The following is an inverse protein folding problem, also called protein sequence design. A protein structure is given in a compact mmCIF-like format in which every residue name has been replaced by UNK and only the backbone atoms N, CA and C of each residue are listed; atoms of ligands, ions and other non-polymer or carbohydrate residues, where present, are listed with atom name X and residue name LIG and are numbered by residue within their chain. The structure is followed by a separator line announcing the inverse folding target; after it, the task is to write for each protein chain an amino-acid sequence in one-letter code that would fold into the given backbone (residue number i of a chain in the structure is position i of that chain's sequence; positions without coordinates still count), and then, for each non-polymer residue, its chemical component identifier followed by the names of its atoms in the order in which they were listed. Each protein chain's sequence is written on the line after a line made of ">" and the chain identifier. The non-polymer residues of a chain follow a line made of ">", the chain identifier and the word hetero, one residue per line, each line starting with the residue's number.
data_IF_800147718909
#
_entry.id   IF_800147718909
#
_cell.length_a   1.000
_cell.length_b   1.000
_cell.length_c   1.000
_cell.angle_alpha   90.00
_cell.angle_beta   90.00
_cell.angle_gamma   90.00
#
_symmetry.space_group_name_H-M   'P 1'
#
loop_
_entity.id
_entity.type
_entity.pdbx_description
1 polymer ?
#
# COMPACT_ATOMS: atom_id res chain seq x y z
N UNK A 1 -34.40 6.85 -6.17
CA UNK A 1 -33.93 7.18 -4.81
C UNK A 1 -34.77 7.35 -3.83
N UNK A 2 -35.62 7.90 -3.08
CA UNK A 2 -36.29 8.09 -2.06
C UNK A 2 -36.66 9.45 -1.92
N UNK A 3 -35.05 10.17 -1.47
CA UNK A 3 -35.08 11.22 -1.61
C UNK A 3 -33.82 12.33 -1.99
N UNK A 4 -33.92 12.31 -3.11
CA UNK A 4 -33.17 12.49 -4.01
C UNK A 4 -32.57 14.10 -3.81
N UNK A 5 -33.25 15.08 -2.99
CA UNK A 5 -32.90 16.64 -2.52
C UNK A 5 -31.93 16.21 -1.47
N UNK A 6 -31.70 15.06 -0.36
CA UNK A 6 -30.75 14.80 0.59
C UNK A 6 -29.12 14.65 -0.08
N UNK A 7 -28.18 14.74 0.30
CA UNK A 7 -26.75 14.48 0.04
C UNK A 7 -26.31 13.55 -0.69
N UNK A 8 -25.34 13.11 -1.92
CA UNK A 8 -25.03 11.79 -2.09
C UNK A 8 -23.91 11.43 -1.01
N UNK A 9 -23.77 9.95 -0.97
CA UNK A 9 -23.18 9.10 -0.05
C UNK A 9 -22.33 8.06 -0.64
N UNK A 10 -21.12 7.70 0.09
CA UNK A 10 -20.97 5.72 -0.21
C UNK A 10 -20.94 5.49 0.98
N UNK A 11 -21.56 4.15 1.36
CA UNK A 11 -21.76 3.36 2.20
C UNK A 11 -20.34 2.10 1.87
N UNK A 12 -19.78 1.90 3.01
CA UNK A 12 -18.96 1.23 2.78
C UNK A 12 -18.70 -0.37 3.88
N UNK A 13 -18.91 -1.73 3.08
CA UNK A 13 -19.36 -2.72 3.73
C UNK A 13 -18.42 -3.38 3.98
N UNK A 14 -17.69 -4.57 4.58
CA UNK A 14 -17.12 -5.49 4.62
C UNK A 14 -17.92 -7.11 4.19
N UNK A 15 -17.34 -7.79 3.43
CA UNK A 15 -18.07 -9.30 2.47
C UNK A 15 -17.55 -10.03 4.04
N UNK A 16 -17.02 -9.74 5.21
CA UNK A 16 -16.85 -11.01 6.29
C UNK A 16 -15.88 -12.11 5.24
N UNK A 17 -15.05 -12.14 4.33
CA UNK A 17 -14.49 -12.91 3.16
C UNK A 17 -12.78 -12.79 3.56
N UNK A 18 -11.94 -13.33 3.15
CA UNK A 18 -10.75 -12.81 2.43
C UNK A 18 -11.00 -12.23 1.05
N UNK A 19 -9.48 -11.68 0.84
CA UNK A 19 -9.80 -11.03 -0.14
C UNK A 19 -9.05 -11.29 -1.46
N UNK A 20 -8.94 -11.44 -2.38
CA UNK A 20 -8.12 -11.77 -3.75
C UNK A 20 -8.74 -12.26 -4.79
N UNK A 21 -8.71 -12.41 -6.29
CA UNK A 21 -9.03 -12.91 -7.29
C UNK A 21 -10.22 -13.74 -7.27
N UNK A 22 -9.64 -15.06 -6.62
CA UNK A 22 -10.09 -16.53 -6.17
C UNK A 22 -11.72 -16.38 -5.71
N UNK A 23 -11.70 -15.18 -4.86
CA UNK A 23 -12.94 -14.81 -3.54
C UNK A 23 -14.00 -13.90 -4.16
N UNK A 24 -13.37 -12.97 -5.33
CA UNK A 24 -13.98 -11.98 -5.85
C UNK A 24 -15.69 -12.44 -6.62
N UNK A 25 -14.95 -13.34 -7.48
CA UNK A 25 -15.99 -13.65 -8.24
C UNK A 25 -17.40 -14.82 -7.31
N UNK A 26 -16.64 -15.55 -6.77
CA UNK A 26 -17.47 -16.50 -5.79
C UNK A 26 -18.48 -15.79 -4.70
N UNK A 27 -18.03 -14.31 -4.06
CA UNK A 27 -18.48 -13.54 -3.25
C UNK A 27 -19.27 -12.87 -4.17
N UNK A 28 -19.19 -12.51 -5.19
CA UNK A 28 -19.97 -11.82 -5.90
C UNK A 28 -21.30 -12.87 -6.68
N UNK A 29 -20.77 -13.88 -6.89
CA UNK A 29 -22.48 -15.02 -7.31
C UNK A 29 -23.41 -15.00 -5.98
N UNK A 30 -22.45 -15.13 -4.94
CA UNK A 30 -22.83 -15.47 -3.16
C UNK A 30 -24.05 -14.86 -3.19
N UNK A 31 -23.93 -13.04 -3.15
CA UNK A 31 -23.93 -11.89 -3.28
C UNK A 31 -25.51 -11.67 -4.38
N UNK A 32 -25.85 -12.02 -5.63
CA UNK A 32 -26.90 -12.20 -6.51
C UNK A 32 -27.57 -13.64 -6.15
N UNK A 33 -26.92 -14.99 -5.76
CA UNK A 33 -27.93 -15.78 -5.65
C UNK A 33 -28.81 -15.33 -4.12
N UNK A 34 -28.44 -14.54 -3.47
CA UNK A 34 -29.01 -14.28 -2.11
C UNK A 34 -29.93 -13.10 -2.20
N UNK A 35 -29.53 -12.39 -3.20
CA UNK A 35 -30.74 -11.18 -3.19
C UNK A 35 -29.93 -9.64 -2.24
N UNK A 36 -28.36 -10.09 -2.00
CA UNK A 36 -27.66 -8.87 -1.15
C UNK A 36 -27.15 -7.97 -2.13
N UNK A 37 -27.51 -7.46 -3.30
CA UNK A 37 -25.92 -6.76 -4.14
C UNK A 37 -26.20 -5.63 -3.49
N UNK A 38 -24.99 -4.81 -3.59
CA UNK A 38 -24.56 -3.68 -3.09
C UNK A 38 -24.64 -3.27 -4.33
N UNK A 39 -24.48 -2.11 -4.87
CA UNK A 39 -24.02 -1.38 -6.27
C UNK A 39 -22.47 -2.09 -6.57
N UNK A 40 -21.78 -1.59 -5.96
CA UNK A 40 -19.99 -2.23 -6.02
C UNK A 40 -19.41 -2.97 -5.38
N UNK A 41 -19.01 -4.35 -5.70
CA UNK A 41 -17.68 -4.89 -5.48
C UNK A 41 -16.58 -4.49 -5.33
N UNK A 42 -15.53 -4.71 -4.37
CA UNK A 42 -14.15 -4.08 -4.59
C UNK A 42 -13.23 -4.86 -4.20
N UNK A 43 -11.92 -5.94 -4.55
CA UNK A 43 -11.13 -6.60 -4.08
C UNK A 43 -9.79 -5.71 -3.75
N UNK A 44 -9.64 -5.15 -2.40
CA UNK A 44 -8.47 -4.47 -2.05
C UNK A 44 -7.19 -5.27 -2.68
N UNK A 45 -7.03 -6.34 -2.57
CA UNK A 45 -5.59 -7.47 -2.89
C UNK A 45 -5.70 -7.24 -4.44
N UNK A 46 -6.17 -7.36 -5.63
CA UNK A 46 -6.19 -7.48 -6.41
C UNK A 46 -6.25 -6.23 -7.48
N UNK A 47 -7.03 -5.05 -6.74
CA UNK A 47 -7.70 -3.62 -7.65
C UNK A 47 -9.14 -4.08 -8.31
N UNK A 48 -9.82 -5.42 -8.07
CA UNK A 48 -10.61 -5.54 -9.19
C UNK A 48 -11.92 -5.15 -8.39
N UNK A 49 -12.98 -4.53 -9.40
CA UNK A 49 -13.79 -3.60 -9.23
C UNK A 49 -14.82 -4.46 -10.28
N UNK A 50 -16.26 -4.61 -9.40
CA UNK A 50 -17.83 -5.58 -9.93
C UNK A 50 -18.73 -4.84 -9.62
N UNK A 51 -19.55 -4.55 -10.97
CA UNK A 51 -20.99 -3.65 -10.41
C UNK A 51 -22.04 -4.52 -11.20
N UNK A 52 -22.91 -4.53 -10.15
CA UNK A 52 -24.25 -5.25 -10.06
C UNK A 52 -25.38 -4.03 -10.83
N UNK A 53 -25.33 -3.00 -10.26
CA UNK A 53 -26.16 -2.17 -10.76
C UNK A 53 -25.79 -0.70 -10.68
N UNK A 54 -26.80 -0.09 -11.50
CA UNK A 54 -26.79 1.61 -11.38
C UNK A 54 -26.48 2.09 -9.95
N UNK A 55 -25.48 2.78 -10.33
CA UNK A 55 -24.43 3.53 -8.86
C UNK A 55 -26.00 4.90 -8.70
N UNK A 56 -27.22 4.91 -9.44
CA UNK A 56 -28.30 6.04 -8.81
C UNK A 56 -29.57 5.62 -8.91
N UNK A 57 -29.40 3.70 -8.51
CA UNK A 57 -30.50 2.98 -7.77
C UNK A 57 -30.05 2.37 -6.73
N UNK A 58 -30.52 2.20 -5.90
CA UNK A 58 -30.17 1.28 -4.51
C UNK A 58 -30.10 -0.13 -4.39
N UNK A 59 -29.04 -0.05 -3.99
CA UNK A 59 -28.71 -1.62 -3.44
C UNK A 59 -29.22 -1.95 -2.15
N UNK A 60 -28.59 -3.15 -2.00
CA UNK A 60 -29.46 -4.30 -1.38
C UNK A 60 -28.90 -4.65 0.72
N UNK A 61 -27.58 -4.00 0.52
CA UNK A 61 -26.95 -4.12 1.77
C UNK A 61 -27.32 -3.11 2.81
N UNK A 62 -28.40 -2.66 2.71
CA UNK A 62 -28.60 -1.89 3.85
C UNK A 62 -30.17 -2.05 4.44
N UNK A 63 -30.61 -2.57 5.49
CA UNK A 63 -31.83 -2.99 6.00
C UNK A 63 -32.44 -1.43 6.29
N UNK A 64 -33.97 -1.69 6.04
CA UNK A 64 -34.88 -0.50 6.31
C UNK A 64 -34.40 0.30 8.21
N UNK A 65 -34.93 1.12 8.25
CA UNK A 65 -34.64 1.60 9.90
C UNK A 65 -36.37 1.92 10.14
N UNK A 66 -37.09 0.95 10.06
CA UNK A 66 -38.91 1.17 10.59
C UNK A 66 -39.22 1.29 8.87
N UNK A 67 -40.30 2.37 8.85
CA UNK A 67 -40.77 2.63 7.37
C UNK A 67 -39.60 3.07 6.76
N UNK A 68 -38.54 3.85 6.99
CA UNK A 68 -38.08 4.41 6.01
C UNK A 68 -36.70 3.44 5.73
N UNK A 69 -36.42 3.34 3.91
CA UNK A 69 -35.59 3.10 3.42
C UNK A 69 -34.32 3.30 3.23
N UNK A 70 -33.54 3.17 4.37
CA UNK A 70 -32.01 3.47 4.27
C UNK A 70 -31.20 3.70 3.10
N UNK A 71 -31.34 2.23 1.96
CA UNK A 71 -30.56 2.33 1.27
C UNK A 71 -30.49 3.00 -0.02
N UNK A 72 -32.58 4.17 0.00
CA UNK A 72 -32.73 5.07 -0.74
C UNK A 72 -33.11 6.05 -0.54
N UNK A 73 -31.83 6.62 0.51
CA UNK A 73 -31.78 7.99 1.10
C UNK A 73 -30.76 8.49 0.33
N UNK A 74 -30.77 9.81 0.16
CA UNK A 74 -30.13 11.05 -1.05
C UNK A 74 -30.00 10.57 -2.37
N UNK A 75 -29.53 11.52 -2.84
CA UNK A 75 -29.03 11.98 -4.56
C UNK A 75 -28.56 10.51 -4.86
N UNK A 76 -27.58 9.86 -4.29
CA UNK A 76 -27.13 8.31 -4.36
C UNK A 76 -26.73 7.80 -3.13
N UNK A 77 -26.53 6.63 -3.13
CA UNK A 77 -26.26 6.08 -1.77
C UNK A 77 -25.41 4.70 -2.77
N UNK A 78 -24.50 4.88 -2.79
CA UNK A 78 -23.26 3.97 -3.30
C UNK A 78 -22.82 3.25 -2.45
N UNK A 79 -23.33 2.01 -2.42
CA UNK A 79 -23.27 1.10 -1.29
C UNK A 79 -21.81 0.37 -1.95
N UNK A 80 -21.11 -0.31 -1.31
CA UNK A 80 -19.99 -0.90 -1.75
C UNK A 80 -19.11 -2.24 -0.65
N UNK A 81 -19.37 -3.12 -0.97
CA UNK A 81 -18.81 -4.60 -0.30
C UNK A 81 -17.38 -4.77 -0.98
N UNK A 82 -16.53 -4.25 0.38
CA UNK A 82 -15.12 -4.80 0.42
C UNK A 82 -14.72 -6.28 0.53
N UNK A 83 -14.17 -6.94 -0.42
CA UNK A 83 -13.49 -8.25 0.25
C UNK A 83 -12.68 -8.23 1.34
N UNK A 84 -13.26 -7.97 2.34
CA UNK A 84 -12.14 -7.69 4.11
C UNK A 84 -13.06 -8.76 4.96
N UNK A 85 -12.30 -8.49 5.86
CA UNK A 85 -13.52 -8.98 7.38
C UNK A 85 -12.82 -7.68 8.06
N UNK A 86 -13.98 -6.87 8.62
CA UNK A 86 -13.76 -5.86 9.53
C UNK A 86 -13.15 -5.78 10.78
N UNK A 87 -12.81 -7.03 11.00
CA UNK A 87 -11.68 -7.09 12.30
C UNK A 87 -10.12 -7.24 11.90
N UNK A 88 -9.91 -7.43 10.11
CA UNK A 88 -8.46 -6.91 10.14
C UNK A 88 -9.02 -6.08 8.52
N UNK A 89 -8.96 -4.62 8.82
CA UNK A 89 -9.16 -3.42 8.32
C UNK A 89 -9.02 -3.52 7.03
N UNK A 90 -9.02 -3.23 5.82
CA UNK A 90 -8.11 -3.42 4.67
C UNK A 90 -7.31 -2.20 3.75
N UNK A 91 -8.24 -1.55 4.53
CA UNK A 91 -6.74 -0.41 4.65
C UNK A 91 -5.46 -0.67 5.12
N UNK A 92 -5.21 -1.06 5.96
CA UNK A 92 -4.02 -1.64 6.95
C UNK A 92 -3.12 -2.23 5.49
N UNK A 93 -1.61 -1.48 5.16
CA UNK A 93 -1.18 -1.51 4.25
C UNK A 93 -1.69 -1.51 2.91
N UNK A 94 -2.86 -1.21 2.66
CA UNK A 94 -3.56 -0.15 1.36
C UNK A 94 -3.07 1.13 0.55
N UNK A 95 -2.74 1.02 -0.46
CA UNK A 95 -2.17 2.24 -0.51
C UNK A 95 -2.91 2.41 -1.89
N UNK A 96 -3.77 3.93 -1.86
CA UNK A 96 -4.65 3.84 -3.61
C UNK A 96 -3.54 4.64 -4.29
N UNK A 97 -2.39 4.87 -4.56
CA UNK A 97 -1.36 5.00 -5.17
C UNK A 97 -1.64 3.79 -6.34
N UNK A 98 -1.66 3.13 -5.83
CA UNK A 98 -1.42 1.34 -6.85
C UNK A 98 -2.43 0.83 -7.15
N UNK A 99 -3.54 1.10 -6.89
CA UNK A 99 -5.02 0.87 -6.91
C UNK A 99 -5.57 1.52 -8.67
N UNK A 100 -5.12 1.11 -8.93
CA UNK A 100 -6.32 2.21 -9.81
C UNK A 100 -7.56 2.26 -10.57
N UNK A 101 -8.62 1.10 -9.82
CA UNK A 101 -9.57 0.66 -10.34
C UNK A 101 -10.21 1.18 -9.04
N UNK A 102 -9.44 1.19 -7.61
CA UNK A 102 -10.14 2.00 -6.54
C UNK A 102 -10.19 3.79 -6.83
N UNK A 103 -9.33 3.88 -7.26
CA UNK A 103 -9.06 5.93 -7.58
C UNK A 103 -10.63 5.87 -8.50
N UNK A 104 -10.94 5.01 -9.39
CA UNK A 104 -12.04 5.29 -10.37
C UNK A 104 -13.07 5.04 -9.71
N UNK A 105 -13.27 4.41 -8.55
CA UNK A 105 -14.44 4.62 -7.99
C UNK A 105 -14.73 5.66 -7.05
N UNK A 106 -13.50 5.76 -6.53
CA UNK A 106 -13.65 7.55 -5.62
C UNK A 106 -14.36 8.08 -6.79
N UNK A 107 -13.29 8.48 -8.09
CA UNK A 107 -13.67 9.35 -9.18
C UNK A 107 -15.34 9.52 -9.27
N UNK A 108 -15.98 8.59 -9.38
CA UNK A 108 -16.78 8.57 -9.88
C UNK A 108 -17.90 8.97 -8.40
N UNK A 109 -17.55 8.57 -7.15
CA UNK A 109 -18.33 9.12 -6.58
C UNK A 109 -18.45 10.83 -6.30
N UNK A 110 -17.42 11.04 -6.65
CA UNK A 110 -16.93 12.17 -6.66
C UNK A 110 -17.61 13.36 -7.66
N UNK A 111 -17.95 12.71 -8.98
CA UNK A 111 -18.82 13.10 -9.67
C UNK A 111 -20.01 12.73 -9.70
N UNK A 112 -20.67 12.30 -8.83
CA UNK A 112 -22.00 11.95 -8.40
C UNK A 112 -22.16 13.40 -7.21
N UNK A 113 -21.14 13.89 -6.74
CA UNK A 113 -21.23 14.45 -5.90
C UNK A 113 -20.89 14.28 -4.76
N UNK A 114 -20.43 13.01 -4.18
CA UNK A 114 -20.29 12.32 -2.95
C UNK A 114 -18.84 13.46 -2.32
N UNK A 115 -18.88 14.56 -0.99
CA UNK A 115 -17.57 14.79 -0.51
C UNK A 115 -16.66 13.93 0.08
N UNK A 116 -15.66 14.51 -0.08
CA UNK A 116 -14.48 13.58 0.38
C UNK A 116 -14.01 13.25 2.01
N UNK A 117 -15.49 13.59 3.28
CA UNK A 117 -15.63 14.22 4.22
C UNK A 117 -16.24 12.68 5.19
N UNK A 118 -16.09 12.04 6.18
CA UNK A 118 -16.34 11.54 7.25
C UNK A 118 -17.56 12.09 8.08
N UNK A 119 -18.69 12.63 8.05
CA UNK A 119 -19.63 13.77 8.99
C UNK A 119 -19.64 12.80 10.16
N UNK A 120 -19.88 11.36 9.77
CA UNK A 120 -20.16 10.19 11.23
C UNK A 120 -19.27 10.11 11.94
N UNK A 121 -17.94 10.67 11.22
CA UNK A 121 -16.66 10.30 12.25
C UNK A 121 -15.73 9.07 11.97
N UNK A 122 -15.23 8.31 12.31
CA UNK A 122 -14.35 7.63 12.26
C UNK A 122 -15.02 6.04 12.26
N UNK A 123 -15.37 4.85 11.34
CA UNK A 123 -16.02 3.36 11.72
C UNK A 123 -15.68 2.86 13.08
N UNK A 124 -16.24 2.59 13.89
CA UNK A 124 -16.07 1.82 15.38
C UNK A 124 -15.03 0.55 14.74
N UNK A 125 -13.92 0.46 16.00
CA UNK A 125 -12.75 -0.81 15.64
C UNK A 125 -13.53 -1.76 16.28
N UNK A 126 -15.07 -2.24 16.33
CA UNK A 126 -15.60 -3.58 17.15
C UNK A 126 -16.65 -3.57 17.25
N UNK A 127 -16.84 -4.84 17.41
CA UNK A 127 -18.81 -4.91 17.88
C UNK A 127 -19.31 -3.92 18.70
N UNK A 128 -18.48 -4.37 19.67
CA UNK A 128 -18.68 -3.61 21.12
C UNK A 128 -18.22 -2.14 21.40
N UNK A 129 -17.89 -1.14 20.34
CA UNK A 129 -17.33 0.14 20.26
C UNK A 129 -18.29 1.09 19.59
N UNK A 130 -19.93 0.07 19.77
CA UNK A 130 -20.78 0.78 18.95
C UNK A 130 -21.59 1.71 19.66
N UNK A 131 -21.72 2.90 18.97
CA UNK A 131 -22.35 4.03 19.24
C UNK A 131 -23.50 4.54 18.26
N UNK A 132 -24.55 4.97 19.76
CA UNK A 132 -25.60 5.69 18.61
C UNK A 132 -25.70 5.85 17.06
N UNK A 133 -26.37 5.71 16.12
CA UNK A 133 -25.94 6.36 14.54
C UNK A 133 -26.99 7.20 14.75
N UNK A 134 -26.40 8.77 14.25
CA UNK A 134 -27.47 9.85 14.30
C UNK A 134 -28.18 9.72 12.75
N UNK A 135 -29.19 9.68 13.16
CA UNK A 135 -30.06 10.51 12.19
C UNK A 135 -30.00 11.85 11.14
N UNK A 136 -29.40 12.79 12.02
CA UNK A 136 -29.68 13.71 11.71
C UNK A 136 -28.58 13.78 10.39
N UNK A 137 -27.49 13.73 10.92
CA UNK A 137 -26.26 13.72 10.35
C UNK A 137 -26.67 12.55 8.79
N UNK A 138 -26.91 11.32 8.78
CA UNK A 138 -27.21 10.44 7.91
C UNK A 138 -28.07 11.45 6.86
N UNK A 139 -28.96 12.00 7.19
CA UNK A 139 -30.10 12.68 6.15
C UNK A 139 -29.53 13.86 5.64
N UNK A 140 -28.72 14.74 6.21
CA UNK A 140 -28.47 15.67 5.96
C UNK A 140 -26.75 15.80 5.36
N UNK A 141 -26.27 15.17 6.08
CA UNK A 141 -24.62 15.57 5.40
C UNK A 141 -24.18 14.37 4.33
N UNK A 142 -23.34 14.59 3.22
CA UNK A 142 -23.18 13.80 2.24
C UNK A 142 -21.77 13.10 2.79
N UNK A 143 -21.36 12.21 2.17
CA UNK A 143 -19.77 11.92 2.45
C UNK A 143 -19.82 10.33 2.50
N UNK A 144 -18.52 9.92 3.13
CA UNK A 144 -18.24 8.36 3.44
C UNK A 144 -18.81 8.24 4.43
N UNK A 145 -19.46 6.75 4.79
CA UNK A 145 -19.88 6.30 6.23
C UNK A 145 -19.67 4.85 5.93
N UNK A 146 -19.74 3.96 7.10
CA UNK A 146 -19.24 2.67 7.04
C UNK A 146 -21.12 2.36 7.17
N UNK A 147 -21.40 0.68 7.00
CA UNK A 147 -22.41 0.48 7.78
C UNK A 147 -22.97 0.27 9.03
N UNK A 148 -21.80 0.35 9.98
CA UNK A 148 -21.97 0.71 11.96
C UNK A 148 -22.35 1.86 11.92
N UNK A 149 -22.37 3.16 10.60
CA UNK A 149 -22.59 4.44 11.12
C UNK A 149 -24.27 4.61 10.67
N UNK A 150 -24.76 3.25 9.45
CA UNK A 150 -26.28 3.96 9.44
C UNK A 150 -27.35 3.40 9.95
N UNK A 151 -28.05 4.77 10.27
CA UNK A 151 -29.37 4.39 11.08
C UNK A 151 -30.11 2.99 11.01
N UNK A 152 -30.55 2.29 11.80
CA UNK A 152 -31.61 1.29 11.79
C UNK A 152 -30.94 -0.08 11.77
N UNK A 153 -29.97 -0.08 11.28
CA UNK A 153 -28.65 -1.57 11.35
C UNK A 153 -28.00 -1.85 12.43
N UNK A 154 -27.56 -2.55 12.29
CA UNK A 154 -27.23 -3.58 13.21
C UNK A 154 -25.48 -4.31 13.20
N UNK A 155 -25.12 -3.98 12.35
CA UNK A 155 -23.92 -4.17 11.87
C UNK A 155 -22.48 -3.18 11.81
N UNK A 156 -21.50 -3.88 12.24
CA UNK A 156 -20.40 -3.04 12.45
C UNK A 156 -19.34 -2.71 11.50
N UNK A 157 -19.06 -3.50 10.50
CA UNK A 157 -18.19 -3.03 9.39
C UNK A 157 -18.54 -1.77 8.99
N UNK A 158 -17.83 -1.37 8.10
CA UNK A 158 -16.28 -1.85 7.81
C UNK A 158 -14.91 -2.18 8.60
N UNK A 159 -15.37 -1.92 9.94
CA UNK A 159 -14.00 -1.96 10.88
C UNK A 159 -13.60 -0.54 10.85
N UNK A 160 -12.45 -0.84 12.53
CA UNK A 160 -11.18 0.66 11.62
C UNK A 160 -10.75 0.57 10.51
N UNK A 161 -11.21 1.13 9.39
CA UNK A 161 -10.61 1.59 8.03
C UNK A 161 -10.12 3.08 8.38
N UNK A 162 -8.89 3.13 7.50
CA UNK A 162 -8.24 4.43 7.58
C UNK A 162 -9.23 5.80 6.86
N UNK A 163 -9.78 6.43 7.49
CA UNK A 163 -10.34 7.54 7.05
C UNK A 163 -9.58 8.67 6.29
N UNK A 164 -8.38 8.24 6.31
CA UNK A 164 -7.37 9.44 5.25
C UNK A 164 -7.14 8.54 4.20
N UNK A 165 -7.31 7.58 3.74
CA UNK A 165 -7.35 6.59 2.84
C UNK A 165 -8.30 5.96 2.12
N UNK A 166 -9.56 6.26 2.75
CA UNK A 166 -11.31 6.56 2.05
C UNK A 166 -11.62 8.06 2.30
N UNK A 167 -11.30 9.05 1.56
CA UNK A 167 -11.77 8.61 -0.41
C UNK A 167 -10.51 8.43 -0.89
N UNK A 168 -9.78 7.85 -0.67
CA UNK A 168 -8.28 7.90 -1.65
C UNK A 168 -6.95 8.58 -1.30
N UNK A 169 -6.95 8.99 -0.49
CA UNK A 169 -6.10 10.30 0.04
C UNK A 169 -6.58 11.67 -1.33
N UNK A 170 -6.37 12.96 -0.52
CA UNK A 170 -6.77 13.98 -1.09
C UNK A 170 -6.80 14.60 -2.36
N UNK A 171 -7.46 14.52 -3.18
CA UNK A 171 -8.03 15.93 -4.32
C UNK A 171 -8.57 16.61 -3.55
N UNK A 172 -7.84 17.84 -3.36
CA UNK A 172 -8.83 18.98 -2.79
C UNK A 172 -9.23 19.52 -4.29
N UNK A 173 -10.58 19.46 -4.12
CA UNK A 173 -11.15 20.23 -5.09
C UNK A 173 -12.37 20.93 -4.86
N UNK A 174 -11.96 22.17 -4.27
CA UNK A 174 -12.96 23.42 -4.13
C UNK A 174 -12.78 24.70 -5.48
N UNK A 175 -13.72 24.46 -6.11
CA UNK A 175 -13.55 25.13 -7.21
C UNK A 175 -12.89 26.90 -7.54
N UNK A 176 -12.10 27.00 -8.43
CA UNK A 176 -12.10 28.26 -8.99
C UNK A 176 -11.09 27.76 -10.46
N UNK A 177 -11.74 29.02 -11.05
CA UNK A 177 -11.26 28.86 -12.61
C UNK A 177 -9.70 28.49 -13.01
N UNK A 178 -8.78 28.08 -13.96
CA UNK A 178 -7.59 27.88 -13.58
C UNK A 178 -6.39 29.21 -13.86
N UNK A 179 -6.07 29.54 -12.36
CA UNK A 179 -5.09 30.19 -12.41
C UNK A 179 -3.86 29.03 -12.11
N UNK A 180 -2.77 28.87 -12.90
CA UNK A 180 -1.44 28.15 -12.58
C UNK A 180 -0.93 28.96 -11.12
N UNK A 181 -0.84 27.77 -10.46
CA UNK A 181 -0.14 28.83 -8.91
C UNK A 181 1.26 28.67 -9.37
N UNK A 182 2.12 29.45 -8.79
CA UNK A 182 3.77 29.65 -9.10
C UNK A 182 4.65 28.28 -8.31
N UNK A 183 5.74 28.58 -9.67
CA UNK A 183 6.63 27.73 -9.27
C UNK A 183 7.57 28.30 -7.76
N UNK A 184 7.37 27.77 -6.81
CA UNK A 184 8.56 28.54 -5.35
C UNK A 184 9.73 27.64 -6.44
N UNK A 185 10.37 28.88 -6.26
CA UNK A 185 11.82 28.16 -7.01
C UNK A 185 13.04 27.72 -6.29
N UNK A 186 12.44 28.05 -4.78
CA UNK A 186 13.09 27.14 -3.38
C UNK A 186 12.27 25.92 -3.29
N UNK A 187 13.81 24.91 -2.90
CA UNK A 187 13.23 23.70 -2.91
C UNK A 187 12.82 24.56 -0.87
N UNK A 188 12.25 23.19 -0.74
CA UNK A 188 12.40 23.00 1.13
C UNK A 188 13.74 22.69 1.81
N UNK A 189 13.43 23.31 2.64
CA UNK A 189 14.63 23.11 3.40
C UNK A 189 14.45 22.70 5.01
N UNK A 190 13.07 22.43 5.20
CA UNK A 190 13.35 22.04 6.66
C UNK A 190 13.41 20.93 6.73
N UNK A 191 13.50 20.45 8.19
CA UNK A 191 14.10 18.64 8.55
C UNK A 191 12.83 18.03 9.52
N UNK A 192 12.92 17.15 9.03
CA UNK A 192 12.39 15.66 9.65
C UNK A 192 13.12 15.43 10.42
N UNK A 193 12.74 13.86 11.87
CA UNK A 193 12.89 12.58 12.17
C UNK A 193 11.94 11.72 11.88
N UNK A 194 12.65 10.54 11.16
CA UNK A 194 11.50 9.26 11.10
C UNK A 194 12.60 8.11 11.16
N UNK A 195 11.92 7.25 12.71
CA UNK A 195 12.54 6.17 13.10
C UNK A 195 14.55 6.92 13.95
N UNK A 196 14.57 8.28 14.75
CA UNK A 196 15.22 9.29 15.21
C UNK A 196 16.41 9.13 14.35
N UNK A 197 16.24 8.85 13.00
CA UNK A 197 17.03 9.52 11.84
C UNK A 197 16.82 10.42 11.08
N UNK A 198 17.34 11.49 11.37
CA UNK A 198 16.92 13.26 10.45
C UNK A 198 17.09 12.98 8.87
N UNK A 199 16.03 13.64 8.29
CA UNK A 199 16.21 13.68 6.66
C UNK A 199 15.60 15.16 7.00
N UNK A 200 16.20 15.39 5.29
CA UNK A 200 15.99 16.92 4.55
C UNK A 200 16.63 17.76 4.91
N UNK A 201 16.97 19.08 4.46
CA UNK A 201 18.18 19.84 3.95
C UNK A 201 19.20 20.13 5.00
N UNK A 202 20.65 19.65 4.96
CA UNK A 202 21.32 19.49 6.38
C UNK A 202 21.46 18.79 6.95
N UNK A 203 20.54 17.50 6.90
CA UNK A 203 20.86 16.07 7.62
C UNK A 203 21.91 15.52 7.23
N UNK A 204 22.31 15.07 8.29
CA UNK A 204 24.17 14.41 7.48
C UNK A 204 24.00 12.95 8.26
N UNK A 205 24.18 12.05 7.24
CA UNK A 205 24.83 10.31 7.72
C UNK A 205 24.26 9.34 6.59
N UNK A 206 24.73 8.14 6.89
CA UNK A 206 24.58 6.75 5.86
C UNK A 206 23.29 6.49 5.62
N UNK A 207 22.37 7.36 6.54
CA UNK A 207 21.25 7.06 5.72
C UNK A 207 20.80 7.95 4.60
N UNK A 208 20.98 9.30 4.71
CA UNK A 208 21.49 10.28 3.73
C UNK A 208 21.84 9.58 2.06
N UNK A 209 22.78 9.38 2.35
CA UNK A 209 23.50 8.66 1.00
C UNK A 209 22.46 7.62 0.65
N UNK A 210 22.07 6.69 1.95
CA UNK A 210 21.31 5.32 0.98
C UNK A 210 19.93 6.00 0.21
N UNK A 211 19.27 6.99 0.92
CA UNK A 211 18.29 7.66 0.05
C UNK A 211 18.56 8.20 -1.33
N UNK A 212 19.80 9.26 -1.45
CA UNK A 212 20.25 9.60 -2.74
C UNK A 212 21.00 8.49 -3.45
N UNK A 213 21.50 7.59 -3.04
CA UNK A 213 21.39 5.89 -3.93
C UNK A 213 19.83 5.06 -4.45
N UNK A 214 19.25 5.24 -3.56
CA UNK A 214 18.17 4.92 -4.22
C UNK A 214 16.99 5.40 -5.07
N UNK A 215 17.43 6.97 -4.89
CA UNK A 215 16.45 8.35 -5.96
C UNK A 215 17.12 7.89 -7.67
N UNK A 216 18.97 7.21 -7.46
CA UNK A 216 19.44 7.35 -8.40
C UNK A 216 18.73 5.88 -9.48
N UNK A 217 18.72 4.86 -8.00
CA UNK A 217 18.53 3.50 -8.28
C UNK A 217 17.01 3.77 -9.50
N UNK A 218 15.78 4.55 -8.69
CA UNK A 218 15.09 4.38 -9.30
C UNK A 218 14.43 5.78 -10.44
N UNK A 219 15.85 6.04 -10.83
CA UNK A 219 15.80 7.14 -12.34
C UNK A 219 15.61 8.29 -11.93
N UNK A 220 15.94 8.77 -10.25
CA UNK A 220 15.26 10.43 -9.87
C UNK A 220 16.83 10.88 -9.28
N UNK A 221 17.43 10.70 -9.82
CA UNK A 221 19.04 10.94 -10.06
C UNK A 221 19.08 12.52 -10.68
N UNK A 222 18.30 13.36 -11.33
CA UNK A 222 18.85 14.36 -12.40
C UNK A 222 19.27 15.17 -11.84
N UNK A 223 19.34 15.87 -10.28
CA UNK A 223 19.57 16.98 -9.76
C UNK A 223 21.08 16.28 -9.08
N UNK A 224 21.82 15.42 -9.09
CA UNK A 224 22.96 14.92 -8.54
C UNK A 224 24.26 15.64 -9.71
N UNK A 225 25.47 16.32 -9.77
CA UNK A 225 26.21 16.34 -10.45
C UNK A 225 27.45 15.92 -10.10
N UNK A 226 27.96 15.43 -9.15
CA UNK A 226 28.56 14.38 -8.50
C UNK A 226 28.10 13.26 -7.99
N UNK A 227 27.08 12.62 -7.77
CA UNK A 227 25.98 11.66 -7.09
C UNK A 227 25.93 11.95 -5.49
N UNK A 228 25.03 11.44 -5.40
CA UNK A 228 24.96 11.55 -3.42
C UNK A 228 26.18 11.05 -2.45
N UNK A 229 25.66 12.06 -1.32
CA UNK A 229 26.49 12.19 -0.72
C UNK A 229 25.96 12.00 0.89
N UNK A 230 26.41 12.27 2.00
CA UNK A 230 26.29 11.88 3.37
C UNK A 230 25.42 13.02 3.87
N UNK A 231 25.55 14.08 3.23
CA UNK A 231 24.96 15.25 3.35
C UNK A 231 23.95 16.31 2.40
N UNK A 232 22.36 16.18 3.40
CA UNK A 232 21.51 16.33 2.17
C UNK A 232 21.58 17.68 1.49
N UNK A 233 21.34 18.18 0.55
CA UNK A 233 21.34 19.39 -0.14
C UNK A 233 20.28 19.09 -1.17
N UNK A 234 19.99 20.63 -1.31
CA UNK A 234 18.78 21.17 -2.50
C UNK A 234 18.51 20.11 -3.71
N UNK A 235 20.02 19.46 -4.17
CA UNK A 235 19.72 18.14 -5.40
C UNK A 235 19.14 17.15 -4.54
N UNK A 236 19.06 16.78 -3.03
CA UNK A 236 18.53 15.49 -2.57
C UNK A 236 16.86 16.22 -2.57
N UNK A 237 16.51 17.57 -2.23
CA UNK A 237 15.45 17.73 -2.21
C UNK A 237 14.48 17.96 -3.56
N UNK A 238 15.29 18.14 -4.47
CA UNK A 238 14.67 18.15 -5.93
C UNK A 238 14.16 16.74 -6.48
N UNK A 239 15.48 16.08 -6.12
CA UNK A 239 15.00 14.81 -7.00
C UNK A 239 13.97 13.95 -6.14
N UNK A 240 13.97 13.59 -4.68
CA UNK A 240 13.04 13.36 -3.62
C UNK A 240 11.75 13.91 -3.99
N UNK A 241 11.67 15.34 -4.44
CA UNK A 241 9.88 16.43 -5.25
C UNK A 241 9.79 15.38 -6.07
N UNK A 242 10.78 15.16 -6.90
CA UNK A 242 10.28 14.32 -8.17
C UNK A 242 10.15 12.77 -8.26
N UNK A 243 10.38 12.42 -7.26
CA UNK A 243 10.21 11.10 -6.68
C UNK A 243 8.96 10.92 -6.34
N UNK A 244 8.65 11.62 -5.19
CA UNK A 244 7.15 12.02 -4.68
C UNK A 244 6.12 12.40 -5.56
N UNK A 245 6.39 13.32 -6.72
CA UNK A 245 5.73 13.43 -7.91
C UNK A 245 5.16 12.50 -8.74
N UNK A 246 6.20 10.99 -8.84
CA UNK A 246 6.09 10.10 -9.39
C UNK A 246 5.04 9.06 -9.14
N UNK A 247 5.00 9.13 -6.97
CA UNK A 247 4.04 8.54 -6.60
C UNK A 247 2.54 9.32 -6.57
N UNK A 248 2.63 10.14 -7.47
CA UNK A 248 1.12 11.23 -7.56
C UNK A 248 0.83 12.19 -6.45
N UNK A 249 2.32 12.47 -5.56
CA UNK A 249 1.67 13.58 -4.88
C UNK A 249 1.95 14.79 -5.57
N UNK A 250 1.14 15.90 -4.67
CA UNK A 250 0.78 17.42 -5.12
C UNK A 250 0.98 18.03 -3.73
N UNK A 251 1.13 19.68 -4.39
CA UNK A 251 1.41 20.49 -3.44
C UNK A 251 2.78 20.29 -2.49
N UNK A 252 2.08 20.58 -0.90
CA UNK A 252 2.86 20.16 0.16
C UNK A 252 3.12 18.63 0.32
N UNK A 253 2.67 17.88 -0.38
CA UNK A 253 2.95 16.81 0.23
C UNK A 253 4.12 16.08 -1.33
N UNK A 254 4.41 16.90 -2.18
CA UNK A 254 5.84 16.93 -2.89
C UNK A 254 6.83 17.69 -2.74
N UNK A 255 7.11 17.73 -1.48
CA UNK A 255 7.67 19.33 -1.15
C UNK A 255 9.12 19.04 -1.45
N UNK A 256 9.61 17.65 -1.53
CA UNK A 256 11.04 17.36 -1.61
C UNK A 256 11.85 16.81 -0.07
N UNK A 257 10.55 16.83 1.31
CA UNK A 257 11.13 16.21 2.51
C UNK A 257 10.52 15.13 2.40
N UNK A 258 11.55 13.97 3.25
CA UNK A 258 10.32 12.36 2.96
C UNK A 258 9.70 12.78 4.32
N UNK A 259 8.87 11.90 3.92
CA UNK A 259 7.35 11.22 4.93
C UNK A 259 7.71 9.88 4.78
N UNK A 260 7.35 9.21 6.28
CA UNK A 260 8.03 7.80 6.31
C UNK A 260 7.21 7.18 4.91
N UNK A 261 6.14 7.32 4.36
CA UNK A 261 4.93 6.22 3.74
C UNK A 261 6.03 6.21 2.14
N UNK A 262 6.61 8.21 2.25
CA UNK A 262 7.32 8.07 0.79
C UNK A 262 8.41 7.83 1.03
N UNK A 263 9.32 7.50 2.19
CA UNK A 263 10.52 6.63 2.34
C UNK A 263 10.68 5.48 2.73
N UNK A 264 9.49 4.74 3.06
CA UNK A 264 9.32 3.58 3.00
C UNK A 264 9.16 2.72 1.34
N UNK A 265 8.43 3.54 0.39
CA UNK A 265 8.02 3.12 -1.35
C UNK A 265 9.83 3.52 -1.76
N UNK A 266 10.59 4.28 -1.20
CA UNK A 266 12.15 4.22 -1.74
C UNK A 266 12.73 3.08 -1.15
N UNK A 267 12.92 3.05 -0.01
CA UNK A 267 13.80 2.35 0.48
C UNK A 267 13.67 0.86 0.95
N UNK A 268 12.08 0.33 0.73
CA UNK A 268 11.72 -0.57 1.36
C UNK A 268 11.09 -0.70 3.09
N UNK A 269 10.72 -1.81 3.51
CA UNK A 269 10.63 -2.23 4.87
C UNK A 269 11.89 -2.67 5.52
N UNK A 270 12.59 -3.06 7.00
CA UNK A 270 12.46 -2.06 7.23
C UNK A 270 13.09 -0.35 7.24
N UNK A 271 13.02 0.35 7.58
CA UNK A 271 12.83 1.80 7.39
C UNK A 271 14.46 1.69 8.30
N UNK A 272 15.31 2.52 7.80
CA UNK A 272 16.76 2.58 8.76
C UNK A 272 16.05 3.35 9.87
N UNK A 273 16.61 3.12 11.16
CA UNK A 273 16.43 3.69 12.83
C UNK A 273 17.19 4.05 13.74
N UNK A 274 17.68 5.09 14.40
CA UNK A 274 18.73 5.38 15.02
C UNK A 274 18.96 4.21 16.34
N UNK A 275 18.03 3.23 16.59
CA UNK A 275 18.76 2.80 17.34
C UNK A 275 18.13 1.18 17.62
N UNK A 276 18.36 1.01 16.34
CA UNK A 276 18.64 -0.81 16.08
C UNK A 276 20.04 -1.25 16.09
N UNK A 277 20.39 -1.39 17.40
CA UNK A 277 21.24 -3.24 17.27
C UNK A 277 20.16 -3.45 16.41
N UNK A 278 20.28 -3.88 15.08
CA UNK A 278 19.30 -5.05 14.60
C UNK A 278 19.33 -6.62 15.15
N UNK A 279 17.92 -6.80 15.38
CA UNK A 279 17.62 -7.92 15.57
C UNK A 279 18.81 -9.03 15.15
N UNK A 280 19.26 -9.34 15.35
CA UNK A 280 20.59 -10.44 15.35
C UNK A 280 19.80 -11.56 14.49
N UNK A 281 19.71 -11.28 13.31
CA UNK A 281 18.84 -12.09 12.15
C UNK A 281 19.99 -13.57 12.60
N UNK A 282 19.16 -14.61 12.75
CA UNK A 282 19.94 -15.64 12.87
C UNK A 282 19.85 -16.15 11.62
N UNK A 283 21.37 -16.46 11.30
CA UNK A 283 21.45 -16.80 10.16
C UNK A 283 21.18 -18.54 9.67
N UNK A 284 21.30 -19.31 9.10
CA UNK A 284 21.13 -20.54 8.38
C UNK A 284 22.88 -20.94 8.38
N UNK A 285 23.03 -22.00 9.21
CA UNK A 285 24.65 -22.48 9.33
C UNK A 285 24.40 -23.09 7.71
N UNK A 286 25.78 -22.82 7.21
CA UNK A 286 26.07 -23.73 6.23
C UNK A 286 25.87 -25.14 5.98
N UNK A 287 24.94 -25.97 4.98
CA UNK A 287 23.97 -26.61 5.31
C UNK A 287 25.49 -27.80 4.61
N UNK A 288 26.57 -27.52 4.08
CA UNK A 288 27.55 -28.25 3.86
C UNK A 288 27.05 -28.34 1.72
N UNK A 289 28.43 -28.19 1.55
CA UNK A 289 28.56 -28.40 -0.01
C UNK A 289 27.68 -29.41 -0.51
N UNK A 290 27.39 -30.24 0.15
CA UNK A 290 26.48 -31.38 -0.65
C UNK A 290 25.11 -31.36 -0.40
N UNK A 291 24.41 -31.06 0.66
CA UNK A 291 23.20 -29.90 0.02
C UNK A 291 22.92 -29.69 -1.00
N UNK A 292 23.64 -28.99 -2.26
CA UNK A 292 23.58 -28.06 -3.14
C UNK A 292 23.46 -29.20 -4.43
N UNK A 293 23.20 -30.22 -4.30
CA UNK A 293 22.84 -31.49 -5.36
C UNK A 293 21.94 -30.94 -6.23
N UNK A 294 21.80 -31.58 -7.49
CA UNK A 294 20.53 -31.86 -8.75
C UNK A 294 19.69 -32.27 -8.03
N UNK A 295 18.26 -31.88 -7.79
CA UNK A 295 17.07 -32.57 -7.70
C UNK A 295 16.77 -32.40 -6.02
N UNK A 296 17.34 -31.36 -5.12
CA UNK A 296 17.37 -30.97 -3.86
C UNK A 296 16.17 -29.96 -4.04
N UNK A 297 15.42 -30.39 -2.95
CA UNK A 297 14.51 -29.35 -2.40
C UNK A 297 14.38 -28.78 -1.53
N UNK A 298 14.45 -27.72 -0.84
CA UNK A 298 14.51 -26.68 0.39
C UNK A 298 13.79 -25.44 0.08
N UNK A 299 13.61 -25.12 1.38
CA UNK A 299 13.09 -23.48 1.59
C UNK A 299 14.34 -22.43 1.70
N UNK A 300 15.19 -23.39 2.52
CA UNK A 300 16.63 -22.92 2.59
C UNK A 300 17.46 -22.43 0.87
N UNK A 301 16.79 -23.10 -0.25
CA UNK A 301 17.31 -22.43 -1.40
C UNK A 301 16.53 -21.45 -1.67
N UNK A 302 15.31 -21.63 -1.64
CA UNK A 302 14.34 -20.41 -1.85
C UNK A 302 14.70 -18.93 -0.82
N UNK A 303 15.15 -19.13 0.07
CA UNK A 303 16.07 -17.72 1.14
C UNK A 303 17.14 -17.51 0.71
N UNK A 304 18.20 -18.21 0.41
CA UNK A 304 19.41 -17.88 -0.37
C UNK A 304 19.15 -17.49 -1.68
N UNK A 305 18.57 -17.45 -2.50
CA UNK A 305 18.52 -17.20 -3.99
C UNK A 305 17.46 -15.79 -3.56
N UNK A 306 16.94 -16.03 -2.75
CA UNK A 306 15.65 -14.42 -2.09
C UNK A 306 17.44 -13.29 -1.92
N UNK A 307 18.16 -13.55 -1.08
CA UNK A 307 19.56 -13.01 -0.99
C UNK A 307 20.53 -12.55 -2.10
N UNK A 308 20.90 -13.68 -2.97
CA UNK A 308 21.16 -13.46 -4.38
C UNK A 308 20.56 -12.46 -5.27
N UNK A 309 19.25 -12.29 -5.11
CA UNK A 309 18.55 -10.83 -5.56
C UNK A 309 18.98 -9.91 -5.52
N UNK A 310 18.67 -9.92 -3.73
CA UNK A 310 18.52 -8.45 -2.88
C UNK A 310 20.38 -8.00 -3.28
N UNK A 311 21.11 -8.64 -3.40
CA UNK A 311 22.84 -8.41 -4.15
C UNK A 311 22.99 -7.58 -5.20
N UNK A 312 21.84 -8.20 -6.69
CA UNK A 312 22.56 -8.42 -7.48
C UNK A 312 22.88 -9.35 -8.28
N UNK A 313 22.78 -10.21 -8.11
CA UNK A 313 23.72 -11.56 -8.40
C UNK A 313 22.55 -12.51 -8.99
N UNK A 314 21.07 -12.15 -9.40
CA UNK A 314 20.40 -13.20 -10.00
C UNK A 314 20.89 -13.57 -11.20
N UNK A 315 20.49 -14.77 -11.68
CA UNK A 315 20.30 -15.17 -12.51
C UNK A 315 18.72 -15.77 -12.94
N UNK A 316 17.89 -15.92 -12.05
CA UNK A 316 17.02 -16.24 -12.49
C UNK A 316 15.71 -15.32 -13.68
N UNK A 317 15.14 -16.63 -13.95
CA UNK A 317 13.86 -15.62 -15.26
C UNK A 317 12.67 -15.30 -14.36
N UNK A 318 12.08 -16.36 -13.73
CA UNK A 318 10.93 -15.69 -12.95
C UNK A 318 11.24 -15.47 -11.02
N UNK A 319 12.50 -15.82 -10.58
CA UNK A 319 12.56 -15.68 -9.58
C UNK A 319 13.20 -17.30 -8.35
N UNK A 320 13.50 -16.79 -7.65
CA UNK A 320 14.11 -18.20 -7.27
C UNK A 320 12.92 -18.85 -6.45
N UNK A 321 13.08 -20.58 -6.29
CA UNK A 321 11.97 -21.12 -5.68
C UNK A 321 13.20 -22.32 -5.07
N UNK A 322 12.18 -23.59 -4.77
CA UNK A 322 12.80 -24.34 -3.66
C UNK A 322 13.98 -25.35 -4.32
N UNK A 323 13.58 -26.05 -5.60
CA UNK A 323 14.40 -26.62 -6.19
C UNK A 323 15.96 -25.85 -6.25
N UNK A 324 16.60 -26.65 -6.06
CA UNK A 324 18.39 -26.52 -6.61
C UNK A 324 18.45 -26.37 -7.89
N UNK A 325 18.48 -25.14 -8.98
CA UNK A 325 18.42 -25.66 -10.54
C UNK A 325 19.74 -24.99 -10.50
N UNK A 326 20.04 -24.88 -12.26
CA UNK A 326 21.70 -23.97 -12.80
C UNK A 326 21.24 -22.46 -12.75
N UNK A 327 19.47 -21.87 -12.30
CA UNK A 327 19.61 -20.40 -12.19
C UNK A 327 20.61 -20.35 -10.59
N UNK A 328 20.33 -21.07 -9.68
CA UNK A 328 20.40 -21.19 -8.63
C UNK A 328 22.19 -20.98 -8.59
N UNK A 329 23.14 -22.39 -8.79
CA UNK A 329 24.24 -21.77 -9.24
C UNK A 329 24.99 -20.93 -10.10
N UNK A 330 24.03 -20.34 -11.12
CA UNK A 330 24.58 -19.62 -11.78
C UNK A 330 25.12 -17.97 -11.03
N UNK A 331 23.19 -17.80 -10.12
CA UNK A 331 23.31 -16.87 -9.61
C UNK A 331 24.47 -17.07 -8.38
N UNK A 332 24.88 -18.28 -7.69
CA UNK A 332 26.02 -17.85 -6.57
C UNK A 332 27.19 -18.00 -7.38
N UNK A 333 27.39 -18.45 -8.82
CA UNK A 333 28.39 -17.73 -9.07
C UNK A 333 29.10 -16.45 -9.48
N UNK A 334 28.20 -15.57 -9.78
CA UNK A 334 27.86 -14.16 -9.60
C UNK A 334 28.38 -13.69 -8.41
N UNK A 335 27.73 -14.06 -7.48
CA UNK A 335 27.72 -13.58 -6.03
C UNK A 335 29.44 -14.31 -5.65
N UNK A 336 29.72 -15.45 -5.65
CA UNK A 336 31.60 -15.69 -5.39
C UNK A 336 32.15 -15.04 -6.09
N UNK A 337 32.06 -14.19 -7.95
CA UNK A 337 32.47 -13.46 -8.16
C UNK A 337 32.67 -11.76 -7.68
N UNK A 338 31.44 -11.47 -7.30
CA UNK A 338 31.06 -10.45 -6.66
C UNK A 338 31.76 -10.45 -4.81
N UNK A 339 32.37 -11.35 -4.66
CA UNK A 339 33.52 -11.85 -3.27
C UNK A 339 34.69 -11.86 -3.87
N UNK A 340 34.87 -11.61 -5.16
CA UNK A 340 36.61 -12.01 -5.30
C UNK A 340 36.86 -12.89 -5.95
N UNK A 341 36.12 -14.41 -5.80
CA UNK A 341 36.55 -15.36 -6.15
C UNK A 341 37.00 -15.33 -7.60
N UNK A 342 38.20 -16.58 -8.28
CA UNK A 342 38.14 -16.52 -9.74
C UNK A 342 38.24 -17.82 -9.83
N UNK A 343 38.37 -18.36 -11.22
CA UNK A 343 38.54 -19.76 -11.64
C UNK A 343 37.57 -20.61 -10.56
N UNK A 344 38.22 -21.83 -10.32
CA UNK A 344 37.54 -22.86 -10.10
C UNK A 344 36.80 -22.51 -8.43
N UNK A 345 37.26 -21.57 -8.01
CA UNK A 345 36.89 -21.26 -6.50
C UNK A 345 35.58 -20.24 -6.86
N UNK A 346 34.99 -19.82 -8.02
CA UNK A 346 34.32 -19.47 -8.54
C UNK A 346 33.21 -20.17 -9.17
N UNK A 347 32.76 -21.73 -9.00
CA UNK A 347 32.23 -22.63 -9.76
C UNK A 347 30.35 -22.81 -9.78
N UNK A 348 29.74 -21.64 -8.83
CA UNK A 348 28.66 -21.66 -8.61
C UNK A 348 28.06 -22.84 -7.22
N UNK A 349 29.09 -23.64 -6.71
CA UNK A 349 28.22 -24.23 -5.35
C UNK A 349 28.65 -23.40 -4.17
N UNK A 350 27.84 -23.19 -2.88
CA UNK A 350 27.93 -22.85 -1.92
C UNK A 350 29.26 -23.34 -1.12
N UNK A 351 29.76 -22.63 -0.85
CA UNK A 351 31.01 -22.70 0.10
C UNK A 351 30.78 -22.14 1.85
N UNK A 352 31.22 -22.70 2.59
CA UNK A 352 31.11 -21.88 4.36
C UNK A 352 31.66 -20.37 4.24
N UNK A 353 32.80 -20.22 4.21
CA UNK A 353 32.87 -18.63 3.88
C UNK A 353 32.03 -17.41 3.14
N UNK A 354 31.68 -17.96 2.20
CA UNK A 354 30.83 -17.28 0.79
C UNK A 354 29.19 -17.38 1.42
N UNK A 355 29.24 -18.60 1.92
CA UNK A 355 27.67 -18.88 2.67
C UNK A 355 27.38 -17.54 3.76
N UNK A 356 28.83 -18.10 4.79
CA UNK A 356 28.39 -16.94 6.05
C UNK A 356 28.44 -15.58 5.50
N UNK A 357 28.99 -14.55 4.63
CA UNK A 357 28.72 -13.78 3.67
C UNK A 357 27.62 -13.57 3.09
N UNK A 358 26.65 -14.19 2.57
CA UNK A 358 25.61 -14.03 1.97
C UNK A 358 24.47 -13.82 3.09
N UNK A 359 24.56 -14.19 4.18
CA UNK A 359 23.52 -14.21 5.41
C UNK A 359 22.38 -14.29 5.19
N UNK A 360 22.31 -15.49 4.62
CA UNK A 360 20.54 -16.14 4.33
C UNK A 360 20.24 -16.48 5.68
N UNK A 361 19.04 -15.72 5.50
CA UNK A 361 17.74 -16.03 6.62
C UNK A 361 17.49 -17.31 7.18
N UNK A 362 17.21 -17.57 8.37
CA UNK A 362 17.07 -18.45 8.89
C UNK A 362 15.58 -18.72 9.03
N UNK A 363 15.19 -19.85 8.08
CA UNK A 363 13.79 -20.78 7.58
C UNK A 363 13.00 -21.12 9.37
N UNK A 364 11.56 -20.41 9.48
CA UNK A 364 10.93 -21.00 10.89
C UNK A 364 10.37 -22.10 10.75
#
# INVERSE_FOLDING_TARGET
>A
MDTPGNPPRFTWHTTESPAGSSYFYSVAAYLMRVAAEPQVIYDPVSDLIGQFGPLTQSGRALRNDGSRRTNREGKVNIQVEVLARAASPWTNGFDPVDKPNFRKLIAVGRAHGVPDDWPAGKPVATASSYTARDRNVWQNEGGHYGHCQVPGNDHWDPGAIDITIVPGGQSTGGGSTPTQPPTSSTPARYQVTINGLTYGYGAVGDHVTKVGQALVSKGFGTYYQSGPGPTWSDADTRNYQTFQRSLGYTGDAADGVPGETSLTRLLGTPLPSKTTTAPTAAYEPYPGAAFFSPGRRSPIITAMGRRLVALGCSAYAKGPGEHWTNADRESYKRWQRKLGYTGNDANGIPGKTSWDKLRVPKQL
#
